data_IF_677759076387
#
_entry.id   IF_677759076387
#
_cell.length_a   1.000
_cell.length_b   1.000
_cell.length_c   1.000
_cell.angle_alpha   90.00
_cell.angle_beta   90.00
_cell.angle_gamma   90.00
#
_symmetry.space_group_name_H-M   'P 1'
#
loop_
_entity.id
_entity.type
_entity.pdbx_description
1 polymer ?
#
# COMPACT_ATOMS: atom_id res chain seq x y z
N UNK A 1 8.23 11.16 -68.46
CA UNK A 1 7.51 11.37 -66.97
C UNK A 1 8.63 11.87 -66.27
N UNK A 2 8.46 12.95 -65.12
CA UNK A 2 9.34 13.95 -64.38
C UNK A 2 8.88 13.56 -63.42
N UNK A 3 10.18 12.65 -62.26
CA UNK A 3 9.81 12.34 -61.16
C UNK A 3 10.39 13.26 -60.54
N UNK A 4 9.43 14.37 -59.95
CA UNK A 4 10.27 15.22 -58.29
C UNK A 4 10.65 14.86 -57.69
N UNK A 5 11.82 14.92 -57.08
CA UNK A 5 12.44 14.69 -56.47
C UNK A 5 11.74 15.84 -55.13
N UNK A 6 10.70 15.42 -54.05
CA UNK A 6 9.96 16.28 -53.24
C UNK A 6 11.01 15.89 -52.20
N UNK A 7 11.60 17.29 -51.60
CA UNK A 7 13.01 17.71 -50.13
C UNK A 7 11.82 17.11 -49.07
N UNK A 8 12.35 16.10 -48.60
CA UNK A 8 11.25 15.81 -46.74
C UNK A 8 11.13 16.66 -45.97
N UNK A 9 12.56 18.00 -46.24
CA UNK A 9 12.23 19.14 -44.98
C UNK A 9 11.41 19.60 -45.42
N UNK A 10 11.12 20.57 -46.71
CA UNK A 10 10.04 21.14 -47.30
C UNK A 10 8.54 20.14 -46.52
N UNK A 11 8.67 19.40 -47.10
CA UNK A 11 7.16 18.43 -46.71
C UNK A 11 6.68 18.30 -45.17
N UNK A 12 7.92 18.74 -44.39
CA UNK A 12 7.58 18.12 -43.15
C UNK A 12 7.61 19.52 -42.50
N UNK A 13 8.13 20.62 -43.30
CA UNK A 13 7.97 22.42 -42.70
C UNK A 13 6.64 22.63 -43.18
N UNK A 14 6.14 22.08 -44.11
CA UNK A 14 4.59 22.55 -44.80
C UNK A 14 3.72 21.57 -43.76
N UNK A 15 3.63 20.18 -43.61
CA UNK A 15 2.91 19.63 -42.45
C UNK A 15 2.89 20.04 -41.10
N UNK A 16 3.49 20.96 -40.76
CA UNK A 16 4.09 21.31 -39.41
C UNK A 16 3.19 22.92 -39.81
N UNK A 17 3.34 23.28 -40.69
CA UNK A 17 2.46 24.91 -41.06
C UNK A 17 1.20 24.38 -40.97
N UNK A 18 0.69 23.34 -41.50
CA UNK A 18 -0.89 22.69 -41.52
C UNK A 18 -1.45 22.63 -39.73
N UNK A 19 -0.54 21.51 -39.58
CA UNK A 19 -0.97 21.22 -37.94
C UNK A 19 -0.79 22.76 -37.12
N UNK A 20 -0.64 23.77 -37.25
CA UNK A 20 -0.68 24.94 -36.44
C UNK A 20 -1.69 26.10 -37.01
N UNK A 21 -2.33 25.96 -38.66
CA UNK A 21 -3.49 26.27 -39.02
C UNK A 21 -4.17 25.50 -38.60
N UNK A 22 -4.51 24.27 -38.59
CA UNK A 22 -5.55 23.55 -37.63
C UNK A 22 -5.67 24.19 -36.51
N UNK A 23 -4.53 23.87 -35.46
CA UNK A 23 -4.67 24.50 -33.92
C UNK A 23 -5.42 25.73 -34.03
N UNK A 24 -5.07 27.03 -34.93
CA UNK A 24 -5.10 28.27 -35.01
C UNK A 24 -6.69 28.47 -35.30
N UNK A 25 -7.44 27.46 -36.03
CA UNK A 25 -8.55 27.56 -36.60
C UNK A 25 -9.44 26.79 -35.60
N UNK A 26 -9.43 25.67 -34.55
CA UNK A 26 -9.63 25.19 -33.74
C UNK A 26 -9.77 26.18 -32.27
N UNK A 27 -8.77 26.80 -32.31
CA UNK A 27 -9.15 27.86 -31.00
C UNK A 27 -10.08 29.39 -31.75
N UNK A 28 -10.13 29.38 -32.46
CA UNK A 28 -11.22 30.63 -33.32
C UNK A 28 -12.30 30.02 -33.41
N UNK A 29 -12.38 28.97 -33.59
CA UNK A 29 -14.03 28.09 -33.56
C UNK A 29 -14.47 27.49 -32.64
N UNK A 30 -13.57 27.53 -31.40
CA UNK A 30 -13.55 27.03 -29.88
C UNK A 30 -14.58 28.37 -29.25
N UNK A 31 -14.45 29.39 -29.46
CA UNK A 31 -15.19 30.64 -28.65
C UNK A 31 -17.03 30.47 -29.20
N UNK A 32 -17.41 29.58 -30.10
CA UNK A 32 -18.83 29.42 -30.37
C UNK A 32 -19.61 28.21 -30.37
N UNK A 33 -19.40 27.49 -28.84
CA UNK A 33 -20.82 26.93 -27.79
C UNK A 33 -19.59 27.24 -26.63
N UNK A 34 -20.74 27.74 -25.76
CA UNK A 34 -22.31 28.71 -25.38
C UNK A 34 -22.31 29.97 -24.94
N UNK A 35 -22.74 30.59 -26.27
CA UNK A 35 -23.79 31.87 -25.27
C UNK A 35 -25.57 31.52 -25.10
N UNK A 36 -26.28 31.99 -24.64
CA UNK A 36 -27.36 31.29 -24.22
C UNK A 36 -28.08 32.85 -25.16
N UNK A 37 -28.47 32.40 -25.98
CA UNK A 37 -29.97 33.61 -26.50
C UNK A 37 -30.72 33.69 -25.81
N UNK A 38 -30.36 35.26 -25.33
CA UNK A 38 -31.61 35.30 -24.85
C UNK A 38 -32.75 36.06 -25.72
N UNK A 39 -34.30 34.58 -25.90
CA UNK A 39 -35.24 34.91 -26.90
C UNK A 39 -36.29 36.05 -26.20
N UNK A 40 -35.99 37.14 -26.40
CA UNK A 40 -37.04 38.43 -26.65
C UNK A 40 -38.20 37.85 -27.66
N UNK A 41 -38.66 36.86 -27.91
CA UNK A 41 -39.73 36.72 -28.37
C UNK A 41 -40.81 35.72 -27.75
N UNK A 42 -41.32 35.77 -26.10
CA UNK A 42 -42.29 34.80 -25.84
C UNK A 42 -43.15 35.77 -24.83
N UNK A 43 -42.84 36.41 -24.81
CA UNK A 43 -44.33 37.40 -23.96
C UNK A 43 -45.00 37.51 -24.45
N UNK A 44 -45.72 36.58 -24.34
CA UNK A 44 -47.44 36.30 -24.92
C UNK A 44 -48.16 34.60 -24.56
N UNK A 45 -47.89 34.27 -23.18
CA UNK A 45 -49.11 32.93 -22.77
C UNK A 45 -48.38 33.69 -21.12
N UNK A 46 -48.12 34.56 -20.87
CA UNK A 46 -48.33 34.58 -19.13
C UNK A 46 -49.37 34.26 -18.50
N UNK A 47 -50.08 33.07 -18.51
CA UNK A 47 -51.32 32.77 -17.80
C UNK A 47 -51.44 30.91 -17.40
N UNK A 48 -51.69 30.89 -16.15
CA UNK A 48 -52.32 29.38 -16.05
C UNK A 48 -51.31 28.52 -16.04
N UNK A 49 -49.87 28.00 -15.34
CA UNK A 49 -50.07 26.87 -14.19
C UNK A 49 -49.76 27.16 -13.41
N UNK A 50 -49.81 27.61 -12.16
CA UNK A 50 -49.64 27.62 -10.74
C UNK A 50 -49.81 25.67 -10.06
N UNK A 51 -49.19 25.86 -9.17
CA UNK A 51 -49.61 24.52 -7.84
C UNK A 51 -49.31 23.41 -8.56
N UNK A 52 -48.04 22.81 -8.73
CA UNK A 52 -48.80 20.80 -8.21
C UNK A 52 -46.93 21.05 -8.04
N UNK A 53 -47.18 19.70 -6.14
CA UNK A 53 -45.64 19.45 -5.69
C UNK A 53 -44.47 20.86 -5.31
N UNK A 54 -44.66 21.66 -4.62
CA UNK A 54 -43.98 22.17 -3.55
C UNK A 54 -43.01 21.40 -2.92
N UNK A 55 -41.76 20.77 -3.37
CA UNK A 55 -40.82 20.48 -2.38
C UNK A 55 -39.36 20.50 -3.46
N UNK A 56 -38.82 21.74 -3.51
CA UNK A 56 -37.62 21.92 -4.31
C UNK A 56 -37.05 23.34 -4.06
N UNK A 57 -35.91 23.49 -3.33
CA UNK A 57 -35.00 24.67 -3.01
C UNK A 57 -34.50 25.38 -4.31
N UNK A 58 -34.79 26.45 -5.09
CA UNK A 58 -34.36 27.61 -5.85
C UNK A 58 -32.81 27.08 -6.06
N UNK A 59 -32.68 26.80 -6.77
CA UNK A 59 -30.79 26.93 -7.42
C UNK A 59 -30.15 28.71 -7.27
N UNK A 60 -29.25 28.93 -6.76
CA UNK A 60 -28.31 30.01 -6.58
C UNK A 60 -27.04 29.76 -6.63
N UNK A 61 -26.19 31.11 -6.72
CA UNK A 61 -24.98 31.40 -6.55
C UNK A 61 -24.05 31.62 -5.78
N UNK A 62 -23.40 30.54 -5.07
CA UNK A 62 -22.35 30.86 -4.19
C UNK A 62 -21.02 31.44 -4.46
N UNK A 63 -20.84 32.64 -4.13
CA UNK A 63 -19.43 33.22 -4.32
C UNK A 63 -18.49 33.40 -3.27
N UNK A 64 -17.39 32.36 -4.08
CA UNK A 64 -16.70 31.91 -2.86
C UNK A 64 -15.67 32.99 -2.37
N UNK A 65 -15.04 33.42 -1.08
CA UNK A 65 -14.03 34.57 -1.12
C UNK A 65 -14.38 35.81 -2.07
N UNK A 66 -14.99 35.65 -3.02
CA UNK A 66 -14.95 37.13 -4.10
C UNK A 66 -14.18 36.14 -5.45
N UNK A 67 -13.77 34.84 -5.64
CA UNK A 67 -13.00 34.33 -6.48
C UNK A 67 -13.23 33.37 -7.44
N UNK A 68 -14.45 32.92 -6.73
CA UNK A 68 -15.24 31.80 -7.99
C UNK A 68 -16.65 31.25 -7.29
N UNK A 69 -17.43 31.33 -8.04
CA UNK A 69 -18.52 30.98 -7.96
C UNK A 69 -19.21 29.31 -8.08
N UNK A 70 -19.67 28.44 -6.87
CA UNK A 70 -20.23 27.35 -6.56
C UNK A 70 -21.78 27.47 -6.93
N UNK A 71 -21.94 26.32 -7.58
CA UNK A 71 -23.82 26.03 -7.39
C UNK A 71 -24.36 25.85 -6.07
N UNK A 72 -25.40 26.58 -6.27
CA UNK A 72 -25.88 26.21 -4.14
C UNK A 72 -27.25 25.72 -4.35
N UNK A 73 -28.09 25.65 -3.01
CA UNK A 73 -29.34 25.42 -3.14
C UNK A 73 -29.99 26.40 -1.97
N UNK A 74 -30.90 27.13 -2.26
CA UNK A 74 -31.75 27.82 -1.02
C UNK A 74 -32.78 26.98 -0.93
N UNK A 75 -33.42 26.93 0.09
CA UNK A 75 -34.85 26.62 0.84
C UNK A 75 -35.32 27.68 1.80
N UNK A 76 -36.13 28.16 1.79
CA UNK A 76 -36.52 30.02 2.27
C UNK A 76 -35.02 30.59 2.79
N UNK A 77 -35.01 30.57 4.36
CA UNK A 77 -34.11 31.53 4.89
C UNK A 77 -32.35 30.39 4.44
N UNK A 78 -32.38 29.20 4.40
CA UNK A 78 -31.40 28.31 4.08
C UNK A 78 -30.58 28.19 3.36
N UNK A 79 -29.30 28.41 2.86
CA UNK A 79 -28.39 27.96 1.93
C UNK A 79 -27.59 26.33 2.29
N UNK A 80 -27.99 25.62 1.26
CA UNK A 80 -26.97 24.73 1.13
C UNK A 80 -25.71 24.41 0.00
N UNK A 81 -24.33 24.13 0.68
CA UNK A 81 -23.52 24.14 -0.34
C UNK A 81 -23.43 22.30 -0.55
N UNK A 82 -22.66 22.25 -2.14
CA UNK A 82 -22.88 20.79 -2.59
C UNK A 82 -21.53 20.72 -2.08
N UNK A 83 -21.79 18.81 -1.20
CA UNK A 83 -20.58 18.50 -0.33
C UNK A 83 -19.84 18.01 -1.62
N UNK A 84 -19.64 18.08 -2.77
CA UNK A 84 -18.67 18.16 -3.84
C UNK A 84 -17.41 19.34 -4.14
N UNK A 85 -17.70 20.40 -3.44
CA UNK A 85 -17.32 21.65 -3.06
C UNK A 85 -16.41 21.34 -1.33
N UNK A 86 -17.15 21.18 -0.53
CA UNK A 86 -17.17 21.02 0.78
C UNK A 86 -15.97 20.05 1.31
N UNK A 87 -15.90 18.90 0.69
CA UNK A 87 -15.00 18.11 0.55
C UNK A 87 -13.42 18.06 -0.03
N UNK A 88 -13.60 18.96 -0.73
CA UNK A 88 -12.31 19.69 -1.36
C UNK A 88 -11.41 20.80 -0.63
N UNK A 89 -12.79 21.31 -0.39
CA UNK A 89 -12.62 23.05 0.43
C UNK A 89 -12.14 23.01 1.77
N UNK A 90 -12.74 22.11 2.56
CA UNK A 90 -12.20 21.66 4.06
C UNK A 90 -11.55 20.42 4.20
N UNK A 91 -10.97 19.67 2.80
CA UNK A 91 -10.35 18.53 3.01
C UNK A 91 -11.24 16.89 3.92
N UNK A 92 -12.50 17.20 3.82
CA UNK A 92 -13.48 16.31 4.85
C UNK A 92 -14.09 15.47 3.90
N UNK A 93 -14.35 14.39 4.49
CA UNK A 93 -14.67 12.74 3.50
C UNK A 93 -16.38 12.55 4.15
N UNK A 94 -17.16 12.04 3.24
CA UNK A 94 -18.29 11.87 3.31
C UNK A 94 -18.64 10.71 2.02
N UNK A 95 -19.76 9.87 2.32
CA UNK A 95 -20.33 8.75 1.21
C UNK A 95 -22.37 8.72 1.59
N UNK A 96 -22.64 8.19 0.53
CA UNK A 96 -23.65 8.08 1.11
C UNK A 96 -23.52 6.17 1.01
N UNK A 97 -24.85 5.94 2.25
CA UNK A 97 -24.57 4.44 2.10
C UNK A 97 -26.02 4.22 2.41
N UNK A 98 -26.67 3.23 2.03
CA UNK A 98 -28.22 2.23 2.27
C UNK A 98 -27.44 1.64 3.44
N UNK A 99 -28.92 1.62 4.33
CA UNK A 99 -29.09 0.65 5.15
C UNK A 99 -30.89 0.06 5.27
N UNK A 100 -31.35 -1.29 5.24
CA UNK A 100 -32.68 -0.95 5.41
C UNK A 100 -33.65 -0.55 3.78
N UNK A 101 -32.67 0.05 3.25
CA UNK A 101 -33.60 0.83 1.88
C UNK A 101 -33.73 2.15 2.35
N UNK A 102 -33.10 2.60 3.34
CA UNK A 102 -32.84 3.90 3.84
C UNK A 102 -31.71 4.86 3.04
N UNK A 103 -31.37 5.09 2.34
CA UNK A 103 -29.91 6.21 1.74
C UNK A 103 -29.54 6.91 3.15
N UNK A 104 -28.69 7.15 3.92
CA UNK A 104 -27.85 8.29 4.39
C UNK A 104 -26.96 8.58 3.84
N UNK A 105 -26.52 9.63 4.43
CA UNK A 105 -24.93 10.32 4.57
C UNK A 105 -23.78 10.15 5.66
N UNK A 106 -23.17 9.50 5.29
CA UNK A 106 -22.13 9.46 6.30
C UNK A 106 -21.44 10.67 6.00
N UNK A 107 -21.05 11.20 7.38
CA UNK A 107 -19.90 12.67 7.49
C UNK A 107 -18.93 12.11 8.14
N UNK A 108 -17.77 12.12 7.98
CA UNK A 108 -16.26 12.18 8.79
C UNK A 108 -15.13 12.86 8.67
N UNK A 109 -14.80 14.22 9.18
CA UNK A 109 -13.58 14.95 9.31
C UNK A 109 -12.45 14.42 8.45
N UNK A 110 -11.81 12.82 9.31
CA UNK A 110 -10.91 12.07 9.07
C UNK A 110 -10.94 10.75 8.19
N UNK A 111 -10.19 10.43 7.48
CA UNK A 111 -10.30 8.78 7.16
C UNK A 111 -9.77 7.57 8.03
N UNK A 112 -9.04 7.99 9.13
CA UNK A 112 -8.37 6.86 10.03
C UNK A 112 -8.68 6.88 11.57
N UNK A 113 -8.73 5.50 12.15
CA UNK A 113 -9.26 5.34 13.18
C UNK A 113 -7.82 5.25 14.77
N UNK A 114 -8.35 5.71 15.54
CA UNK A 114 -7.56 5.19 16.85
C UNK A 114 -8.38 4.46 17.53
N UNK A 115 -7.04 3.72 17.78
CA UNK A 115 -7.25 1.83 18.35
C UNK A 115 -6.65 2.56 20.09
N UNK A 116 -7.80 2.13 21.05
CA UNK A 116 -7.83 1.84 22.11
C UNK A 116 -7.12 0.18 22.72
N UNK A 117 -6.36 0.64 23.63
CA UNK A 117 -5.78 -0.54 24.22
C UNK A 117 -6.38 -1.10 24.99
N UNK A 118 -6.48 -2.65 25.85
CA UNK A 118 -7.30 -2.73 26.31
C UNK A 118 -6.49 -3.50 27.41
N UNK A 119 -5.17 -3.26 27.05
CA UNK A 119 -4.25 -3.99 28.55
C UNK A 119 -2.75 -3.18 28.29
N UNK A 120 -2.19 -2.86 29.31
CA UNK A 120 -0.88 -2.36 29.19
C UNK A 120 -0.14 -2.57 28.27
N UNK A 121 0.93 -2.35 27.28
CA UNK A 121 2.11 -2.75 26.36
C UNK A 121 2.68 -3.93 27.11
N UNK A 122 3.68 -5.08 26.51
CA UNK A 122 4.54 -5.62 26.90
C UNK A 122 5.05 -6.29 25.68
N UNK A 123 6.37 -6.21 25.56
CA UNK A 123 7.53 -6.76 24.81
C UNK A 123 6.94 -7.82 24.23
N UNK A 124 6.72 -9.01 24.68
CA UNK A 124 6.31 -10.11 24.18
C UNK A 124 4.66 -10.17 23.50
N UNK A 125 3.80 -9.50 23.58
CA UNK A 125 2.33 -8.86 23.37
C UNK A 125 2.61 -8.52 21.85
N UNK A 126 1.54 -8.26 21.53
CA UNK A 126 0.82 -7.24 19.90
C UNK A 126 1.97 -5.83 20.29
N UNK A 127 2.65 -6.03 18.91
CA UNK A 127 3.35 -4.81 18.74
C UNK A 127 2.27 -3.24 18.19
N UNK A 128 2.39 -2.60 19.60
CA UNK A 128 1.25 -1.45 19.22
C UNK A 128 -0.18 -1.60 18.76
N UNK A 129 -0.31 -1.49 17.57
CA UNK A 129 -1.81 -2.17 16.38
C UNK A 129 -1.85 -2.26 15.32
N UNK A 130 -0.21 -3.73 15.38
CA UNK A 130 0.27 -4.01 14.02
C UNK A 130 -0.45 -5.10 13.99
N UNK A 131 -1.48 -5.96 14.59
CA UNK A 131 -3.07 -7.03 14.69
C UNK A 131 -3.49 -6.41 13.29
N UNK A 132 -3.79 -5.63 13.24
CA UNK A 132 -4.72 -4.59 12.09
C UNK A 132 -3.36 -4.53 10.58
N UNK A 133 -2.14 -4.82 10.78
CA UNK A 133 -1.38 -4.22 9.45
C UNK A 133 -1.48 -5.51 8.42
N UNK A 134 -1.79 -5.08 7.35
CA UNK A 134 -0.93 -5.69 6.12
C UNK A 134 0.37 -4.92 5.64
N UNK A 135 0.88 -5.77 5.29
CA UNK A 135 2.50 -4.84 5.35
C UNK A 135 2.70 -4.60 3.56
N UNK A 136 2.79 -6.49 3.45
CA UNK A 136 2.91 -7.07 2.28
C UNK A 136 1.82 -6.82 0.56
N UNK A 137 0.38 -6.28 1.38
CA UNK A 137 -0.10 -5.64 0.36
C UNK A 137 0.07 -4.33 -0.40
N UNK A 138 0.30 -3.47 0.50
CA UNK A 138 1.08 -1.65 -0.02
C UNK A 138 1.73 -2.21 -1.08
N UNK A 139 1.33 -0.89 -1.99
CA UNK A 139 1.72 -0.63 -3.57
C UNK A 139 3.52 -0.49 -3.17
N UNK A 140 4.14 -0.23 -2.61
CA UNK A 140 5.71 -0.10 -1.93
C UNK A 140 6.50 -1.52 -1.91
N UNK A 141 5.54 -2.24 -1.38
CA UNK A 141 5.65 -4.16 -1.37
C UNK A 141 5.77 -4.49 -3.16
N UNK A 142 7.11 -4.65 -3.73
CA UNK A 142 7.42 -5.13 -4.97
C UNK A 142 6.92 -6.54 -5.41
N UNK A 143 7.28 -7.46 -4.33
CA UNK A 143 6.96 -8.84 -3.87
C UNK A 143 7.17 -9.28 -2.42
N UNK A 144 6.67 -10.38 -2.19
CA UNK A 144 7.79 -11.21 -1.11
C UNK A 144 9.10 -12.17 -1.85
N UNK A 145 10.29 -11.65 -1.57
CA UNK A 145 11.13 -11.91 -2.12
C UNK A 145 11.23 -13.59 -2.23
N UNK A 146 10.94 -14.67 -3.34
CA UNK A 146 10.98 -16.14 -3.27
C UNK A 146 12.42 -16.72 -2.43
N UNK A 147 13.44 -15.63 -2.73
CA UNK A 147 15.08 -16.36 -2.13
C UNK A 147 15.31 -16.04 -0.56
N UNK A 148 14.09 -14.72 0.23
CA UNK A 148 14.80 -14.53 1.69
C UNK A 148 13.54 -14.41 2.90
N UNK A 149 12.39 -14.35 1.83
CA UNK A 149 11.06 -14.50 2.47
C UNK A 149 9.99 -13.50 3.09
N UNK A 150 11.22 -12.23 2.36
CA UNK A 150 10.60 -10.92 3.10
C UNK A 150 10.34 -10.08 1.92
N UNK A 151 9.72 -8.85 2.83
CA UNK A 151 9.13 -8.39 1.40
C UNK A 151 10.02 -7.06 0.75
N UNK A 152 10.57 -6.94 -0.55
CA UNK A 152 10.95 -6.16 -1.51
C UNK A 152 10.40 -4.92 -1.64
N UNK A 153 10.76 -3.56 -1.22
CA UNK A 153 9.96 -1.65 -1.55
C UNK A 153 10.69 -1.96 -2.83
N UNK A 154 9.98 -0.62 -3.18
CA UNK A 154 10.11 0.24 -4.68
C UNK A 154 10.07 1.26 -4.15
N UNK A 155 9.87 1.96 -2.36
CA UNK A 155 9.58 3.15 -2.30
C UNK A 155 10.71 3.99 -2.52
N UNK A 156 11.63 3.72 -2.88
CA UNK A 156 12.54 4.67 -3.53
C UNK A 156 14.11 4.00 -4.71
N UNK A 157 13.17 2.90 -4.91
CA UNK A 157 13.91 2.24 -6.43
C UNK A 157 13.04 1.20 -6.87
N UNK A 158 12.94 1.48 -8.31
CA UNK A 158 11.58 0.78 -8.96
C UNK A 158 12.16 -0.64 -9.38
N UNK A 159 13.80 -1.11 -9.25
CA UNK A 159 14.21 -1.91 -9.81
C UNK A 159 13.84 -2.99 -8.34
N UNK A 160 13.74 -2.56 -6.86
CA UNK A 160 13.14 -2.90 -5.65
C UNK A 160 14.18 -3.02 -4.93
N UNK A 161 14.68 -3.11 -3.58
CA UNK A 161 15.67 -3.24 -2.51
C UNK A 161 15.25 -3.64 -0.99
N UNK A 162 15.70 -4.20 -0.11
CA UNK A 162 15.25 -4.92 0.90
C UNK A 162 15.47 -3.46 1.83
N UNK A 163 14.18 -3.18 2.84
CA UNK A 163 14.07 -2.02 3.32
C UNK A 163 14.35 -2.24 4.88
N UNK A 164 14.96 -1.96 5.35
CA UNK A 164 14.48 -2.59 6.99
C UNK A 164 13.59 -2.42 7.68
N UNK A 165 13.37 -1.01 7.99
CA UNK A 165 12.03 -0.71 8.41
C UNK A 165 10.58 -1.08 7.60
N UNK A 166 10.40 -1.68 6.57
CA UNK A 166 9.54 -2.34 5.41
C UNK A 166 9.57 -3.74 6.18
N UNK A 167 10.75 -4.47 6.17
CA UNK A 167 11.16 -5.87 7.08
C UNK A 167 10.55 -6.31 8.31
N UNK A 168 11.09 -5.33 8.97
CA UNK A 168 10.93 -5.42 10.36
C UNK A 168 9.29 -5.02 10.68
N UNK A 169 8.51 -3.99 9.91
CA UNK A 169 6.88 -3.58 10.05
C UNK A 169 6.28 -5.19 9.90
N UNK A 170 6.69 -6.30 8.57
CA UNK A 170 5.74 -7.14 7.74
C UNK A 170 6.16 -8.26 9.07
N UNK A 171 7.51 -8.17 9.56
CA UNK A 171 7.61 -9.15 10.52
C UNK A 171 6.63 -9.19 11.70
N UNK A 172 6.70 -8.08 12.42
CA UNK A 172 6.09 -7.35 13.58
C UNK A 172 4.46 -7.60 13.66
N UNK A 173 4.18 -7.43 12.14
CA UNK A 173 2.66 -7.59 12.13
C UNK A 173 2.31 -8.92 12.27
N UNK A 174 2.76 -9.59 11.18
CA UNK A 174 2.67 -11.44 11.77
C UNK A 174 3.17 -11.77 12.85
N UNK A 175 3.66 -11.38 13.60
CA UNK A 175 4.06 -11.99 15.00
C UNK A 175 2.57 -11.36 15.84
N UNK A 176 2.32 -10.04 15.91
CA UNK A 176 1.21 -9.63 16.40
C UNK A 176 -0.12 -10.27 16.07
N UNK A 177 -0.45 -10.89 14.81
CA UNK A 177 -1.65 -11.97 14.09
C UNK A 177 -1.36 -13.45 14.77
N UNK A 178 -0.28 -13.84 14.92
CA UNK A 178 -0.09 -15.16 15.83
C UNK A 178 -0.53 -15.01 16.60
N UNK A 179 -0.42 -13.88 17.80
CA UNK A 179 -1.29 -13.47 19.08
C UNK A 179 -2.27 -13.68 19.36
N UNK A 180 -3.17 -13.31 18.36
CA UNK A 180 -4.51 -12.77 18.09
C UNK A 180 -5.43 -13.41 17.87
N UNK A 181 -4.88 -14.10 16.36
CA UNK A 181 -5.38 -14.00 15.00
C UNK A 181 -5.40 -16.43 15.89
N UNK A 182 -6.69 -16.93 15.75
CA UNK A 182 -6.81 -18.46 15.90
C UNK A 182 -6.18 -19.27 15.22
N UNK A 183 -5.21 -20.39 15.43
CA UNK A 183 -4.60 -21.52 14.90
C UNK A 183 -4.93 -21.53 13.24
N UNK A 184 -4.16 -21.34 12.37
CA UNK A 184 -4.97 -21.78 11.31
C UNK A 184 -4.93 -23.29 10.70
N UNK A 185 -6.00 -23.38 9.71
CA UNK A 185 -6.49 -24.61 9.16
C UNK A 185 -4.96 -24.99 8.83
N UNK A 186 -4.36 -26.52 8.64
CA UNK A 186 -3.34 -26.93 8.44
C UNK A 186 -3.90 -28.15 7.65
N UNK A 187 -3.61 -28.05 6.13
CA UNK A 187 -4.15 -29.26 5.22
C UNK A 187 -2.59 -29.81 4.90
N UNK A 188 -1.99 -30.63 5.50
CA UNK A 188 -1.48 -31.35 5.03
C UNK A 188 -1.95 -32.18 3.32
N UNK A 189 -0.77 -31.72 2.15
CA UNK A 189 -1.10 -32.20 1.08
C UNK A 189 -0.86 -33.86 0.92
N UNK A 190 0.77 -33.76 0.45
CA UNK A 190 1.76 -35.38 1.07
C UNK A 190 2.93 -34.98 1.86
N UNK A 191 3.41 -35.98 3.00
CA UNK A 191 4.79 -35.96 3.95
C UNK A 191 5.45 -37.03 3.60
N UNK A 192 5.22 -37.68 2.40
CA UNK A 192 5.95 -38.54 2.09
C UNK A 192 6.03 -40.46 2.71
N UNK A 193 5.22 -40.02 3.87
CA UNK A 193 5.46 -41.14 4.90
C UNK A 193 3.77 -41.83 4.94
N UNK A 194 3.11 -40.70 5.83
CA UNK A 194 1.65 -41.07 6.59
C UNK A 194 0.41 -40.92 5.59
N UNK A 195 0.45 -39.27 5.26
CA UNK A 195 -0.39 -38.60 4.38
C UNK A 195 0.03 -38.69 2.91
N UNK A 196 -0.56 -39.67 1.87
CA UNK A 196 0.29 -39.82 0.36
C UNK A 196 -0.99 -39.72 -0.37
N UNK A 197 -0.55 -38.58 -1.16
CA UNK A 197 -1.54 -38.18 -2.49
C UNK A 197 -0.83 -39.27 -3.90
N UNK A 198 -1.89 -39.16 -4.66
CA UNK A 198 -2.46 -39.77 -5.72
C UNK A 198 -1.52 -39.00 -7.35
N UNK A 199 -0.22 -38.82 -7.02
CA UNK A 199 0.62 -37.69 -8.43
C UNK A 199 0.36 -38.23 -9.92
N UNK A 200 0.22 -37.74 -10.32
CA UNK A 200 -0.02 -37.85 -12.48
C UNK A 200 1.48 -37.51 -12.47
N UNK A 201 1.69 -38.54 -13.22
CA UNK A 201 3.39 -38.95 -13.83
C UNK A 201 3.09 -38.65 -15.58
N UNK A 202 4.02 -37.65 -16.28
CA UNK A 202 3.96 -37.47 -17.33
C UNK A 202 4.59 -39.54 -17.96
N UNK A 203 4.55 -40.00 -19.04
CA UNK A 203 5.35 -41.03 -19.55
C UNK A 203 7.05 -41.15 -19.52
N UNK A 204 7.51 -39.72 -19.36
CA UNK A 204 8.86 -39.37 -19.25
C UNK A 204 9.46 -38.92 -18.06
N UNK A 205 8.72 -39.02 -17.27
CA UNK A 205 8.64 -38.54 -15.74
C UNK A 205 9.11 -39.36 -14.90
N UNK A 206 9.37 -39.79 -14.01
CA UNK A 206 9.20 -40.56 -12.77
C UNK A 206 9.12 -39.74 -11.01
N UNK A 207 8.76 -40.67 -10.31
CA UNK A 207 8.57 -40.24 -9.11
C UNK A 207 8.56 -41.20 -8.02
N UNK A 208 9.67 -41.27 -7.17
CA UNK A 208 9.87 -42.64 -6.14
C UNK A 208 9.72 -41.54 -4.10
N UNK A 209 9.11 -42.35 -3.67
CA UNK A 209 9.60 -42.02 -1.98
C UNK A 209 10.47 -42.66 -1.60
N UNK A 210 11.38 -42.04 -1.30
CA UNK A 210 12.94 -42.45 -0.44
C UNK A 210 13.29 -41.72 0.69
N UNK A 211 13.88 -42.55 1.47
CA UNK A 211 13.98 -41.73 2.53
C UNK A 211 15.61 -41.05 2.68
N UNK A 212 15.27 -39.36 2.90
CA UNK A 212 16.89 -38.55 3.48
C UNK A 212 17.34 -38.56 3.93
N UNK A 213 18.50 -38.68 4.43
CA UNK A 213 19.46 -38.57 5.50
C UNK A 213 19.63 -37.13 6.20
N UNK A 214 19.40 -36.38 5.65
CA UNK A 214 19.13 -35.03 5.93
C UNK A 214 18.17 -34.41 6.77
N UNK A 215 16.72 -34.88 5.86
CA UNK A 215 15.23 -34.41 6.14
C UNK A 215 15.25 -35.46 7.56
N UNK A 216 15.40 -36.99 7.93
CA UNK A 216 15.40 -37.72 8.47
C UNK A 216 14.01 -38.40 8.12
N UNK A 217 13.47 -38.35 7.02
CA UNK A 217 12.17 -38.72 6.74
C UNK A 217 11.69 -39.61 5.07
N UNK A 218 10.92 -39.67 5.06
CA UNK A 218 10.75 -39.92 3.45
C UNK A 218 10.38 -38.59 2.70
N UNK A 219 10.86 -38.65 1.63
CA UNK A 219 10.46 -37.61 0.87
C UNK A 219 10.22 -38.19 -0.64
N UNK A 220 9.40 -37.06 -1.56
CA UNK A 220 9.31 -37.52 -3.00
C UNK A 220 10.68 -36.85 -3.37
N UNK A 221 11.04 -37.67 -4.05
CA UNK A 221 11.44 -37.56 -5.05
C UNK A 221 11.39 -37.39 -6.53
N UNK A 222 11.54 -36.42 -7.66
CA UNK A 222 10.72 -36.77 -8.96
C UNK A 222 11.95 -36.20 -9.64
N UNK A 223 11.81 -36.50 -11.30
CA UNK A 223 12.24 -35.90 -12.47
C UNK A 223 11.13 -36.02 -13.67
N UNK A 224 11.95 -35.23 -14.59
CA UNK A 224 11.12 -34.39 -15.24
C UNK A 224 11.84 -34.79 -16.72
N UNK A 225 11.53 -34.66 -17.95
CA UNK A 225 12.47 -34.28 -19.30
C UNK A 225 12.24 -32.63 -19.43
N UNK A 226 12.80 -32.13 -20.06
CA UNK A 226 13.06 -31.27 -20.69
C UNK A 226 11.97 -30.44 -21.88
N UNK A 227 11.13 -32.04 -21.79
CA UNK A 227 9.91 -31.55 -23.02
C UNK A 227 8.75 -30.56 -21.88
N UNK A 228 8.11 -29.87 -22.16
CA UNK A 228 6.98 -28.55 -21.81
C UNK A 228 6.04 -29.25 -21.47
N UNK A 229 5.32 -30.91 -22.24
CA UNK A 229 5.14 -31.94 -21.18
C UNK A 229 4.99 -32.73 -20.40
N UNK A 230 6.22 -33.00 -20.14
CA UNK A 230 6.83 -33.61 -18.82
C UNK A 230 6.53 -32.90 -17.19
N UNK A 231 5.74 -33.72 -16.86
CA UNK A 231 5.23 -33.01 -15.34
C UNK A 231 4.74 -34.07 -14.33
N UNK A 232 4.87 -33.75 -13.29
CA UNK A 232 4.44 -34.64 -12.26
C UNK A 232 3.86 -33.50 -11.53
N UNK A 233 2.20 -33.94 -11.28
CA UNK A 233 1.49 -32.85 -10.92
C UNK A 233 0.37 -33.97 -10.27
N UNK A 234 -0.37 -32.98 -9.10
CA UNK A 234 -1.47 -33.67 -8.60
C UNK A 234 -2.93 -31.98 -8.31
N UNK A 235 -4.00 -32.50 -9.04
CA UNK A 235 -5.05 -32.08 -8.77
C UNK A 235 -5.85 -31.61 -7.26
N UNK A 236 -4.82 -30.74 -6.99
CA UNK A 236 -5.74 -30.26 -5.25
C UNK A 236 -7.00 -29.38 -5.39
N UNK A 237 -8.26 -29.69 -5.02
CA UNK A 237 -8.82 -29.30 -4.82
C UNK A 237 -9.12 -28.60 -3.14
N UNK A 238 -9.00 -27.33 -3.51
CA UNK A 238 -8.46 -26.43 -2.36
C UNK A 238 -9.41 -24.72 -2.61
N UNK A 239 -10.44 -24.54 -1.57
CA UNK A 239 -11.03 -23.07 -1.76
C UNK A 239 -10.99 -22.44 -0.69
N UNK A 240 -10.35 -22.90 0.28
CA UNK A 240 -9.90 -21.60 1.42
C UNK A 240 -8.53 -22.07 1.91
N UNK A 241 -7.66 -21.11 2.40
CA UNK A 241 -6.74 -21.25 3.08
C UNK A 241 -5.32 -21.45 2.37
N UNK A 242 -5.03 -20.38 1.35
CA UNK A 242 -4.23 -19.88 0.43
C UNK A 242 -2.67 -19.51 0.75
N UNK A 243 -2.04 -20.32 1.98
CA UNK A 243 -0.56 -19.89 2.28
C UNK A 243 -0.09 -21.22 2.51
N UNK A 244 0.89 -21.44 1.14
CA UNK A 244 1.37 -22.78 0.64
C UNK A 244 2.61 -22.51 1.54
N UNK A 245 2.89 -23.71 2.26
CA UNK A 245 4.33 -24.24 2.78
C UNK A 245 5.07 -25.60 2.26
N UNK A 246 6.20 -25.66 1.65
CA UNK A 246 6.49 -26.58 1.87
C UNK A 246 7.92 -26.81 1.80
N UNK A 247 9.07 -28.28 2.13
CA UNK A 247 10.44 -28.58 1.96
C UNK A 247 10.85 -28.77 0.78
N UNK A 248 11.58 -28.60 0.04
CA UNK A 248 12.06 -28.23 -0.96
C UNK A 248 13.54 -28.65 -1.33
N UNK A 249 14.36 -28.94 -2.29
CA UNK A 249 15.83 -29.12 -2.64
C UNK A 249 15.96 -29.35 -3.72
N UNK A 250 15.54 -28.32 -4.57
CA UNK A 250 15.63 -28.11 -6.11
C UNK A 250 16.88 -28.53 -6.69
N UNK A 251 16.92 -29.35 -8.05
CA UNK A 251 18.55 -28.48 -8.38
C UNK A 251 18.53 -27.26 -9.69
N UNK A 252 19.27 -27.14 -10.55
CA UNK A 252 18.70 -25.80 -11.19
C UNK A 252 18.46 -26.04 -12.79
N UNK A 253 17.84 -24.63 -13.33
CA UNK A 253 16.62 -25.54 -14.50
C UNK A 253 15.41 -26.01 -13.78
N UNK A 254 15.39 -26.21 -12.49
CA UNK A 254 13.86 -26.65 -11.77
C UNK A 254 13.21 -25.84 -11.47
N UNK A 255 11.78 -25.80 -11.34
CA UNK A 255 10.23 -25.30 -11.29
C UNK A 255 9.53 -25.90 -10.74
N UNK A 256 8.42 -25.15 -9.88
CA UNK A 256 7.15 -25.43 -9.47
C UNK A 256 6.02 -24.62 -9.72
N UNK A 257 5.01 -25.19 -10.19
CA UNK A 257 3.87 -24.23 -10.77
C UNK A 257 2.76 -24.38 -9.81
N UNK A 258 2.17 -23.13 -9.32
CA UNK A 258 0.73 -23.33 -8.63
C UNK A 258 0.02 -22.78 -9.74
N UNK A 259 -1.00 -23.78 -9.83
CA UNK A 259 -2.25 -22.81 -10.59
C UNK A 259 -3.53 -22.54 -9.99
N UNK A 260 -3.84 -21.05 -10.03
CA UNK A 260 -5.23 -20.66 -9.27
C UNK A 260 -6.03 -20.61 -10.31
N UNK A 261 -7.41 -21.20 -9.83
CA UNK A 261 -8.40 -20.47 -10.69
C UNK A 261 -9.92 -19.96 -9.83
N UNK A 262 -9.93 -19.13 -10.09
CA UNK A 262 -11.28 -17.79 -9.77
C UNK A 262 -12.21 -18.23 -10.91
N UNK A 263 -12.75 -19.38 -10.11
CA UNK A 263 -14.72 -19.88 -10.25
C UNK A 263 -15.66 -19.04 -11.17
N UNK A 264 -15.47 -17.70 -10.80
CA UNK A 264 -16.76 -16.73 -10.86
C UNK A 264 -16.16 -16.45 -12.07
N UNK A 265 -14.97 -15.57 -12.36
CA UNK A 265 -15.18 -14.90 -13.51
C UNK A 265 -14.13 -15.99 -14.71
N UNK A 266 -13.56 -16.75 -14.03
CA UNK A 266 -12.81 -17.53 -15.40
C UNK A 266 -11.31 -17.75 -15.45
N UNK A 267 -11.15 -16.76 -14.82
CA UNK A 267 -9.28 -16.18 -15.13
C UNK A 267 -8.96 -17.21 -14.43
N UNK A 268 -7.71 -17.74 -14.61
CA UNK A 268 -6.90 -18.86 -14.50
C UNK A 268 -5.51 -17.93 -14.59
N UNK A 269 -4.82 -18.16 -13.21
CA UNK A 269 -3.40 -17.97 -13.19
C UNK A 269 -2.39 -18.84 -12.60
N UNK A 270 -1.10 -18.68 -13.00
CA UNK A 270 0.19 -19.68 -13.08
C UNK A 270 1.01 -19.16 -11.82
N UNK A 271 1.51 -19.30 -10.80
CA UNK A 271 2.23 -18.73 -10.56
C UNK A 271 3.60 -20.25 -10.39
N UNK A 272 4.89 -19.27 -10.60
CA UNK A 272 5.96 -20.43 -10.89
C UNK A 272 7.02 -20.01 -10.35
N UNK A 273 7.49 -20.51 -9.35
CA UNK A 273 8.21 -20.66 -8.29
C UNK A 273 9.76 -21.32 -9.11
N UNK A 274 10.67 -20.35 -9.55
CA UNK A 274 11.86 -20.82 -10.64
C UNK A 274 13.17 -20.85 -9.84
N UNK A 275 13.98 -21.70 -9.96
CA UNK A 275 15.57 -21.86 -9.94
C UNK A 275 16.19 -20.72 -10.48
N UNK A 276 15.82 -18.90 -10.19
CA UNK A 276 16.57 -18.20 -10.90
C UNK A 276 16.92 -16.97 -9.76
N UNK A 277 17.74 -16.16 -9.52
CA UNK A 277 17.79 -15.13 -9.51
C UNK A 277 16.87 -13.73 -9.06
N UNK A 278 16.18 -13.78 -10.54
CA UNK A 278 14.89 -13.07 -10.84
C UNK A 278 14.04 -12.86 -9.59
N UNK A 279 14.00 -11.82 -8.86
CA UNK A 279 12.98 -11.52 -7.37
C UNK A 279 11.34 -11.57 -8.27
N UNK A 280 11.07 -11.04 -9.18
CA UNK A 280 9.51 -11.07 -9.99
C UNK A 280 9.54 -10.76 -11.21
N UNK A 281 8.72 -11.80 -12.26
CA UNK A 281 8.33 -10.89 -13.23
C UNK A 281 6.71 -11.56 -13.60
N UNK A 282 6.29 -10.85 -14.55
CA UNK A 282 5.01 -11.16 -14.75
C UNK A 282 4.65 -11.32 -16.66
N UNK A 283 4.14 -12.46 -17.44
CA UNK A 283 3.96 -11.88 -18.72
C UNK A 283 2.35 -12.70 -18.71
N UNK A 284 0.97 -12.13 -19.01
CA UNK A 284 -0.07 -12.35 -19.42
C UNK A 284 -0.69 -13.01 -18.06
N UNK A 285 -1.28 -14.41 -18.12
CA UNK A 285 -1.89 -15.02 -16.73
C UNK A 285 -0.29 -15.87 -15.72
N UNK A 286 0.68 -15.63 -16.50
CA UNK A 286 1.90 -16.10 -15.67
C UNK A 286 3.00 -15.60 -14.86
N UNK A 287 3.14 -15.59 -13.75
CA UNK A 287 3.82 -14.69 -12.26
C UNK A 287 5.02 -15.99 -12.26
N UNK A 288 6.22 -14.70 -12.44
CA UNK A 288 7.71 -15.62 -12.17
C UNK A 288 8.12 -15.20 -10.98
N UNK A 289 8.44 -16.29 -10.21
CA UNK A 289 9.09 -15.62 -8.82
C UNK A 289 10.31 -16.64 -8.59
N UNK A 290 11.48 -15.77 -8.56
CA UNK A 290 12.83 -16.44 -8.13
C UNK A 290 13.01 -17.14 -7.05
N UNK A 291 13.36 -18.18 -6.77
CA UNK A 291 13.20 -18.84 -5.45
C UNK A 291 14.89 -19.09 -5.57
N UNK A 292 15.54 -18.42 -6.17
CA UNK A 292 17.17 -18.77 -6.43
C UNK A 292 17.95 -19.92 -5.92
N UNK A 293 18.95 -20.00 -6.98
CA UNK A 293 19.72 -21.26 -7.10
C UNK A 293 20.77 -21.94 -6.48
N UNK A 294 20.44 -21.88 -5.37
CA UNK A 294 21.08 -23.12 -4.30
C UNK A 294 20.43 -24.60 -4.12
N UNK A 295 21.31 -25.59 -3.98
CA UNK A 295 20.77 -26.90 -4.28
C UNK A 295 21.07 -27.44 -2.91
N UNK A 296 19.98 -26.66 -1.43
CA UNK A 296 20.25 -27.39 -0.54
C UNK A 296 18.91 -27.55 -0.06
N UNK A 297 18.62 -28.14 0.96
CA UNK A 297 17.12 -28.32 2.04
C UNK A 297 16.66 -27.03 2.16
N UNK A 298 15.04 -26.57 2.14
CA UNK A 298 14.51 -24.80 2.08
C UNK A 298 13.18 -25.46 2.66
N UNK A 299 12.43 -24.46 3.59
CA UNK A 299 11.49 -24.42 3.32
C UNK A 299 11.10 -23.39 2.76
N UNK A 300 9.71 -22.81 2.03
CA UNK A 300 9.33 -22.25 1.45
C UNK A 300 7.68 -21.57 1.31
N UNK A 301 7.64 -20.56 2.08
CA UNK A 301 6.04 -19.83 2.58
C UNK A 301 6.00 -18.73 1.61
N UNK A 302 4.64 -19.23 0.89
CA UNK A 302 4.25 -18.15 0.26
C UNK A 302 2.50 -17.47 0.11
N UNK A 303 2.02 -16.71 0.46
CA UNK A 303 0.99 -16.65 -0.08
C UNK A 303 0.63 -16.19 -1.51
N UNK A 304 -0.16 -17.48 -1.58
CA UNK A 304 -0.60 -17.20 -3.12
C UNK A 304 -1.28 -16.26 -3.92
N UNK A 305 -2.49 -15.43 -2.59
CA UNK A 305 -2.97 -14.21 -3.16
C UNK A 305 -1.84 -13.45 -3.27
N UNK A 306 -1.34 -12.61 -2.37
CA UNK A 306 -0.49 -11.89 -2.87
C UNK A 306 0.35 -12.47 -3.90
N UNK A 307 0.78 -12.89 -4.10
CA UNK A 307 2.26 -13.18 -5.41
C UNK A 307 1.16 -12.85 -6.69
N UNK A 308 0.40 -13.77 -6.19
CA UNK A 308 -0.89 -13.08 -7.31
C UNK A 308 -1.04 -11.63 -7.66
N UNK A 309 -1.69 -10.79 -6.72
CA UNK A 309 -1.52 -8.99 -6.53
C UNK A 309 -0.61 -8.55 -7.55
N UNK A 310 0.48 -9.14 -6.60
CA UNK A 310 1.90 -8.74 -7.09
C UNK A 310 2.48 -9.05 -8.00
N UNK A 311 1.87 -9.90 -9.04
CA UNK A 311 2.45 -10.25 -10.52
C UNK A 311 1.89 -9.69 -11.58
N UNK A 312 0.83 -9.14 -10.75
CA UNK A 312 -0.15 -8.38 -11.83
C UNK A 312 -0.03 -7.19 -11.82
N UNK A 313 0.17 -6.13 -10.69
CA UNK A 313 0.90 -5.21 -10.78
C UNK A 313 2.06 -4.81 -11.15
N UNK A 314 3.28 -5.99 -11.84
CA UNK A 314 4.19 -5.07 -12.39
C UNK A 314 3.62 -4.59 -13.98
N UNK A 315 2.14 -5.69 -14.80
CA UNK A 315 2.14 -5.25 -15.87
C UNK A 315 1.20 -3.90 -16.13
N UNK A 316 0.90 -3.13 -15.15
CA UNK A 316 0.74 -1.40 -15.30
C UNK A 316 1.93 -0.59 -15.26
N UNK A 317 2.50 0.32 -15.79
CA UNK A 317 3.29 1.20 -15.63
C UNK A 317 3.40 2.64 -14.47
N UNK A 318 4.92 2.64 -13.95
CA UNK A 318 4.52 3.55 -12.52
C UNK A 318 5.32 5.49 -13.07
N UNK A 319 5.35 5.87 -11.97
CA UNK A 319 6.06 7.25 -11.92
C UNK A 319 7.00 7.07 -10.71
N UNK A 320 8.19 8.26 -10.62
CA UNK A 320 9.42 8.46 -10.26
C UNK A 320 9.76 9.31 -8.58
N UNK A 321 11.25 9.07 -8.68
CA UNK A 321 10.94 10.20 -7.29
C UNK A 321 12.70 10.80 -7.18
N UNK A 322 12.62 11.41 -6.10
CA UNK A 322 14.31 11.84 -4.89
C UNK A 322 14.37 13.55 -5.52
N UNK A 323 15.46 13.96 -4.65
CA UNK A 323 16.31 13.65 -3.51
C UNK A 323 16.24 15.29 -2.88
N UNK A 324 17.30 15.46 -1.20
CA UNK A 324 18.45 16.05 -0.80
C UNK A 324 18.31 17.64 -0.30
N UNK A 325 18.87 18.33 0.17
CA UNK A 325 19.86 18.53 1.62
C UNK A 325 19.72 20.20 2.09
N UNK A 326 20.38 20.15 3.33
CA UNK A 326 21.33 20.74 4.41
C UNK A 326 21.39 21.61 5.01
N UNK A 327 22.08 22.65 6.09
CA UNK A 327 22.58 21.87 7.46
C UNK A 327 21.75 22.84 8.77
N UNK A 328 21.91 22.46 10.18
CA UNK A 328 22.56 21.82 11.54
C UNK A 328 22.02 23.22 12.17
N UNK A 329 21.58 22.43 13.99
CA UNK A 329 21.27 23.27 14.85
C UNK A 329 22.28 22.17 16.08
N UNK A 330 22.02 23.34 17.39
CA UNK A 330 22.85 23.60 18.71
C UNK A 330 22.00 23.19 19.94
N UNK A 331 22.75 23.22 20.81
CA UNK A 331 22.68 22.57 22.39
C UNK A 331 21.16 21.14 22.45
N UNK A 332 21.05 20.15 23.10
CA UNK A 332 20.86 19.08 22.77
C UNK A 332 19.83 18.55 23.92
N UNK A 333 18.66 18.76 23.53
CA UNK A 333 17.78 17.43 23.82
C UNK A 333 18.04 15.97 22.60
N UNK A 334 18.59 14.82 23.22
CA UNK A 334 18.75 13.54 22.36
C UNK A 334 17.63 13.26 21.39
N UNK A 335 17.91 13.24 20.27
CA UNK A 335 16.61 12.97 19.15
C UNK A 335 17.65 11.82 18.23
N UNK A 336 16.44 10.44 17.72
CA UNK A 336 16.77 9.76 16.77
C UNK A 336 16.01 9.64 15.68
N UNK A 337 16.66 10.20 14.71
CA UNK A 337 15.72 10.79 13.09
C UNK A 337 16.04 9.30 12.28
N UNK A 338 14.47 8.94 12.18
CA UNK A 338 14.27 8.62 10.59
C UNK A 338 14.73 8.71 9.92
N UNK A 339 15.32 10.26 9.19
CA UNK A 339 15.89 10.44 8.35
C UNK A 339 17.21 11.41 8.69
N UNK A 340 18.04 10.57 9.06
CA UNK A 340 19.63 11.09 9.62
C UNK A 340 19.48 12.73 8.47
N UNK A 341 19.39 13.18 8.37
CA UNK A 341 19.33 14.35 7.26
C UNK A 341 20.89 15.75 8.07
N UNK A 342 20.67 16.35 7.62
CA UNK A 342 21.27 17.82 7.95
C UNK A 342 20.32 18.24 7.33
N UNK A 343 19.64 19.60 7.55
CA UNK A 343 19.68 20.16 8.91
C UNK A 343 18.84 18.70 9.62
N UNK A 344 18.89 18.74 11.15
CA UNK A 344 17.74 17.46 11.55
C UNK A 344 16.00 18.07 11.19
N UNK A 345 15.46 16.98 10.79
CA UNK A 345 13.60 16.94 10.21
C UNK A 345 13.31 16.92 12.05
N UNK A 346 13.49 15.90 12.70
CA UNK A 346 12.81 15.58 13.95
C UNK A 346 11.43 15.21 13.57
N UNK A 347 11.62 14.03 12.73
CA UNK A 347 10.59 12.90 12.60
C UNK A 347 9.43 12.50 14.07
N UNK A 348 8.62 12.42 14.02
CA UNK A 348 7.92 12.60 14.82
C UNK A 348 7.72 10.98 15.17
N UNK A 349 6.63 10.32 14.05
CA UNK A 349 6.21 8.85 14.04
C UNK A 349 7.54 7.84 14.26
N UNK A 350 8.68 8.14 14.00
CA UNK A 350 9.94 7.12 14.02
C UNK A 350 11.05 7.46 14.74
N UNK A 351 10.92 8.53 15.51
CA UNK A 351 11.48 8.98 17.03
C UNK A 351 10.75 8.15 17.95
N UNK A 352 9.04 8.16 17.98
CA UNK A 352 8.20 6.78 18.95
C UNK A 352 8.89 5.44 18.70
N UNK A 353 8.71 5.12 17.27
CA UNK A 353 9.02 3.63 17.01
C UNK A 353 10.61 3.28 17.92
N UNK A 354 11.41 4.62 17.21
CA UNK A 354 12.67 3.69 18.04
C UNK A 354 12.26 3.94 19.66
N UNK A 355 12.15 4.75 20.21
CA UNK A 355 11.30 4.92 21.71
C UNK A 355 10.83 3.23 22.08
N UNK A 356 10.32 3.02 21.47
CA UNK A 356 8.91 1.47 21.57
C UNK A 356 10.50 0.57 21.47
N UNK A 357 11.40 0.28 20.73
CA UNK A 357 12.41 -0.56 20.28
C UNK A 357 13.46 -0.60 21.56
N UNK A 358 13.93 0.79 21.87
CA UNK A 358 14.37 0.73 23.11
C UNK A 358 13.78 -0.03 24.39
N UNK A 359 12.69 0.40 24.63
CA UNK A 359 11.31 0.15 25.57
C UNK A 359 11.78 -1.74 25.69
N UNK A 360 11.63 -2.44 24.46
CA UNK A 360 11.70 -3.37 24.32
C UNK A 360 12.81 -4.16 24.49
N UNK A 361 13.88 -3.40 24.09
CA UNK A 361 15.39 -3.87 24.67
C UNK A 361 15.69 -4.05 26.08
N UNK A 362 15.63 -2.91 26.91
CA UNK A 362 15.71 -2.73 28.05
C UNK A 362 14.74 -3.80 28.88
N UNK A 363 13.52 -3.88 28.57
CA UNK A 363 12.51 -4.84 29.25
C UNK A 363 13.10 -6.32 28.92
N UNK A 364 13.88 -7.02 28.09
CA UNK A 364 14.16 -8.09 27.70
C UNK A 364 16.08 -8.25 28.62
N UNK A 365 16.77 -7.39 28.34
CA UNK A 365 17.84 -6.90 29.37
C UNK A 365 17.46 -7.28 30.75
N UNK A 366 16.56 -6.49 31.15
CA UNK A 366 16.64 -6.50 32.73
C UNK A 366 17.14 -6.04 33.41
N UNK A 367 17.06 -5.95 34.91
CA UNK A 367 17.27 -5.14 35.85
C UNK A 367 18.54 -4.67 36.69
N UNK A 368 19.34 -5.86 36.34
CA UNK A 368 20.60 -6.13 36.40
C UNK A 368 21.92 -6.01 35.47
N UNK A 369 21.26 -5.24 34.48
CA UNK A 369 22.11 -4.16 33.61
C UNK A 369 22.50 -3.23 33.83
N UNK A 370 23.76 -2.50 33.00
CA UNK A 370 23.88 -0.87 32.63
C UNK A 370 23.14 -0.75 31.09
N UNK A 371 22.03 -1.17 30.98
CA UNK A 371 21.01 -1.02 30.24
C UNK A 371 21.35 -0.10 29.44
N UNK A 372 22.31 0.25 28.13
CA UNK A 372 22.45 1.72 27.19
C UNK A 372 20.60 1.56 26.68
N UNK A 373 20.41 0.54 26.37
CA UNK A 373 18.46 0.72 26.05
C UNK A 373 17.73 1.54 26.55
N UNK A 374 18.05 1.03 27.78
CA UNK A 374 17.60 2.22 28.91
C UNK A 374 18.07 3.41 29.37
N UNK A 375 19.10 3.81 28.92
CA UNK A 375 19.49 4.98 29.41
C UNK A 375 18.89 5.97 27.91
N UNK A 376 19.19 5.08 26.94
CA UNK A 376 18.50 5.95 25.72
C UNK A 376 17.23 6.06 25.61
N UNK A 377 16.44 5.23 26.46
CA UNK A 377 14.87 5.40 26.49
C UNK A 377 14.48 6.39 27.36
N UNK A 378 15.05 6.49 28.23
CA UNK A 378 15.15 7.85 29.34
C UNK A 378 15.50 9.09 28.89
N UNK A 379 16.99 9.34 28.42
CA UNK A 379 16.89 10.19 27.70
C UNK A 379 16.12 10.83 26.28
N UNK A 380 15.70 9.93 25.53
CA UNK A 380 14.72 10.21 24.53
C UNK A 380 13.48 10.68 25.07
N UNK A 381 12.47 9.57 25.98
CA UNK A 381 11.77 10.41 26.95
C UNK A 381 11.26 11.66 26.94
N UNK A 382 12.61 12.15 27.92
CA UNK A 382 12.58 13.39 28.24
C UNK A 382 12.74 13.80 27.28
N UNK A 383 13.36 13.81 25.84
CA UNK A 383 12.89 14.71 24.63
C UNK A 383 11.88 14.69 24.02
N UNK A 384 10.96 13.61 24.00
CA UNK A 384 9.25 13.70 23.98
C UNK A 384 8.55 14.64 24.54
N UNK A 385 8.65 14.12 25.57
CA UNK A 385 7.73 15.23 26.70
C UNK A 385 8.27 16.45 26.40
N UNK A 386 9.03 17.01 26.48
CA UNK A 386 9.70 18.65 25.90
C UNK A 386 9.22 19.00 24.74
N UNK A 387 9.36 18.08 23.35
CA UNK A 387 9.30 18.44 22.08
C UNK A 387 8.09 18.58 21.79
N UNK A 388 7.29 17.35 22.12
CA UNK A 388 5.58 16.68 22.06
C UNK A 388 4.96 18.18 21.61
N UNK A 389 4.78 19.17 22.69
CA UNK A 389 4.16 20.74 21.76
C UNK A 389 4.86 21.64 20.69
N UNK A 390 5.08 20.99 20.15
CA UNK A 390 5.87 21.60 18.87
C UNK A 390 5.28 20.87 17.56
N UNK A 391 4.68 19.56 18.12
CA UNK A 391 4.40 18.95 16.53
C UNK A 391 2.62 19.73 16.66
N UNK A 392 1.95 19.99 17.98
CA UNK A 392 0.68 20.09 17.55
C UNK A 392 0.32 21.42 16.89
N UNK A 393 -0.94 21.13 16.32
CA UNK A 393 -1.30 22.48 15.63
C UNK A 393 -2.82 23.33 15.66
N UNK A 394 -3.08 22.40 16.79
CA UNK A 394 -4.54 22.89 17.29
C UNK A 394 -5.75 22.31 16.86
N UNK A 395 -5.49 21.56 15.43
CA UNK A 395 -6.71 20.85 14.77
C UNK A 395 -5.85 19.81 14.21
N UNK A 396 -4.72 19.01 14.69
CA UNK A 396 -4.18 18.02 13.95
C UNK A 396 -2.85 17.90 14.55
N UNK A 397 -1.95 17.31 14.04
CA UNK A 397 -0.25 17.46 14.01
C UNK A 397 0.75 17.48 12.91
N UNK A 398 2.17 18.30 12.99
CA UNK A 398 2.88 18.34 12.02
C UNK A 398 3.57 16.79 12.33
N UNK A 399 4.12 16.36 10.84
CA UNK A 399 4.77 15.27 11.16
C UNK A 399 6.73 15.20 10.89
N UNK A 400 7.28 16.59 11.06
CA UNK A 400 8.23 16.75 11.18
C UNK A 400 8.63 18.56 11.58
N UNK A 401 9.63 18.85 12.12
CA UNK A 401 9.82 20.17 12.17
C UNK A 401 10.64 20.96 10.92
N UNK A 402 10.27 20.60 10.04
CA UNK A 402 11.29 20.85 9.08
C UNK A 402 10.73 22.93 9.05
N UNK A 403 9.62 23.03 9.16
CA UNK A 403 9.53 25.20 9.70
C UNK A 403 10.15 25.19 10.19
N UNK A 404 10.54 24.61 11.05
CA UNK A 404 11.71 25.09 12.76
C UNK A 404 13.16 24.89 11.64
N UNK A 405 13.16 23.90 11.12
CA UNK A 405 14.82 23.71 10.97
C UNK A 405 15.62 24.19 9.60
N UNK A 406 14.40 24.18 8.57
CA UNK A 406 14.65 24.50 6.95
C UNK A 406 14.06 26.28 6.64
N UNK A 407 13.29 26.64 8.04
CA UNK A 407 12.20 28.12 7.74
C UNK A 407 11.32 27.75 6.74
N UNK A 408 10.55 26.24 5.77
CA UNK A 408 9.76 26.29 5.06
C UNK A 408 8.39 25.96 5.64
N UNK A 409 7.35 25.87 4.94
CA UNK A 409 6.09 25.86 5.21
C UNK A 409 5.63 24.49 5.87
N UNK A 410 5.22 24.66 7.02
CA UNK A 410 4.88 22.95 7.91
C UNK A 410 4.25 21.70 6.91
N UNK A 411 4.46 20.55 7.46
CA UNK A 411 4.81 19.56 7.26
C UNK A 411 3.61 18.95 7.66
N UNK A 412 2.47 18.84 7.16
CA UNK A 412 1.19 18.92 8.15
C UNK A 412 1.03 16.85 8.14
N UNK A 413 1.05 16.69 9.22
CA UNK A 413 0.62 14.99 9.16
C UNK A 413 -1.17 14.67 8.29
N UNK A 414 -0.75 14.31 7.39
CA UNK A 414 -2.15 13.25 6.89
C UNK A 414 -2.75 12.74 7.94
N UNK A 415 -4.63 12.07 7.93
CA UNK A 415 -4.19 11.54 9.04
C UNK A 415 -4.27 10.07 9.24
N UNK A 416 -3.30 9.34 8.47
CA UNK A 416 -3.04 8.06 8.68
C UNK A 416 -1.35 8.32 9.63
N UNK A 417 -1.13 9.53 9.43
CA UNK A 417 -0.12 9.63 10.14
C UNK A 417 -0.25 10.36 11.91
N UNK A 418 -1.23 11.56 11.58
CA UNK A 418 -2.17 11.73 12.70
C UNK A 418 -2.52 10.56 13.92
N UNK A 419 -3.18 10.31 12.90
CA UNK A 419 -3.75 8.45 14.09
C UNK A 419 -2.39 7.87 14.42
N UNK A 420 -1.51 7.94 13.76
CA UNK A 420 -0.24 6.83 14.14
C UNK A 420 0.46 7.58 15.68
N UNK A 421 0.64 8.63 15.48
CA UNK A 421 1.02 9.78 16.52
C UNK A 421 0.16 9.65 17.55
N UNK A 422 -1.00 9.43 17.49
CA UNK A 422 -2.26 9.24 18.58
C UNK A 422 -2.14 8.06 19.05
N UNK A 423 -2.05 6.73 18.16
CA UNK A 423 -1.72 5.46 18.96
C UNK A 423 -0.52 5.41 19.55
N UNK A 424 0.51 6.03 19.12
CA UNK A 424 1.65 6.07 19.68
C UNK A 424 1.65 6.89 20.97
N UNK A 425 1.28 8.01 21.26
CA UNK A 425 1.19 8.48 22.72
C UNK A 425 0.05 7.86 23.48
N UNK A 426 -0.77 7.08 23.03
CA UNK A 426 -1.64 6.00 23.63
C UNK A 426 -1.11 4.78 24.39
N UNK A 427 -0.21 4.32 23.80
CA UNK A 427 0.62 3.42 23.84
C UNK A 427 1.62 3.49 25.31
N UNK A 428 2.03 4.69 24.64
CA UNK A 428 3.09 5.19 26.54
C UNK A 428 1.87 5.71 27.25
N UNK A 429 0.97 6.16 27.06
CA UNK A 429 0.25 7.34 28.62
C UNK A 429 -0.76 5.85 29.46
N UNK A 430 -1.22 4.86 28.80
CA UNK A 430 -1.88 4.03 29.39
C UNK A 430 -1.50 3.31 30.60
N UNK A 431 -0.09 3.76 31.02
CA UNK A 431 0.18 3.22 32.52
C UNK A 431 1.48 2.30 31.38
N UNK A 432 1.24 1.95 30.32
CA UNK A 432 1.91 0.84 29.74
C UNK A 432 3.78 0.82 30.16
N UNK A 433 4.20 1.87 29.72
CA UNK A 433 5.16 2.15 30.10
C UNK A 433 5.61 3.31 30.89
N UNK A 434 5.62 2.58 32.47
CA UNK A 434 6.14 3.23 33.31
C UNK A 434 7.13 4.25 33.41
N UNK A 435 6.97 5.54 33.90
CA UNK A 435 7.61 6.93 33.58
C UNK A 435 8.87 7.41 35.33
#
# INVERSE_FOLDING_TARGET
MMLVRINMRTALAALCIAVLLIIVFWSRCGEFSHRPIVSVLSNGLSERVADTSGTGGQEIECVINGEYSVACRRDRDQVYLPFSFIHKYFEVYGKITSTDGVDRFEWSHSYSKIYHPKKKYDPRGTFTTFENYNVEVRERVKCISGIEGVPVSTQWEPRGFYYPTQIAQFGLAHYSKNVTEPEPRVRIIDDGDKVLENWIVSKDATISREYDQEMKSKVLKFSTSDHVSSQVWLKVNISQDFVLSLDVRFKPNSSMTVVLQNKDKKETVYLHYVTSNQLIYAQEDHIYHGIGTEVKWRRITRDLIIDMQKGWALQDRPKRKSPRNKFRVSRSLPWYEEYPTTPPLFVLNGFIYTLLGLYDLHVIEGENSISLAKKMFDDGMTSLKTLLPLFDTGSGSFYDLRHFTLGVSPNLARWDYHATHVNQAITENNGSIEL
#
